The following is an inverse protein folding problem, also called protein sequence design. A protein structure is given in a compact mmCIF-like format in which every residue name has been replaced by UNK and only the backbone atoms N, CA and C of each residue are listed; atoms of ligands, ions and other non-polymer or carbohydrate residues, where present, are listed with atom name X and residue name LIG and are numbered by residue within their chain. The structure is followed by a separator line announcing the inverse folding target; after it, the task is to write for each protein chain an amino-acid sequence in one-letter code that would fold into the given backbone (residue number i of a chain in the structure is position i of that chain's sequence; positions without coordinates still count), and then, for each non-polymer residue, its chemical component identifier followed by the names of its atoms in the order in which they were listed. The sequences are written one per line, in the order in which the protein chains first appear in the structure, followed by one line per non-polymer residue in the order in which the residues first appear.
data_IF_624650441359
#
_entry.id   IF_624650441359
#
_cell.length_a   1.000
_cell.length_b   1.000
_cell.length_c   1.000
_cell.angle_alpha   90.00
_cell.angle_beta   90.00
_cell.angle_gamma   90.00
#
_symmetry.space_group_name_H-M   'P 1'
#
loop_
_entity.id
_entity.type
_entity.pdbx_description
1 polymer ?
#
# COMPACT_ATOMS: atom_id res chain seq x y z
N UNK A 1 2.21 0.61 -11.88
CA UNK A 1 2.11 -0.59 -10.82
C UNK A 1 3.42 -1.10 -10.51
N UNK A 2 3.10 -1.76 -9.70
CA UNK A 2 4.55 -2.02 -8.67
C UNK A 2 4.24 -3.45 -8.47
N UNK A 3 5.64 -4.21 -8.44
CA UNK A 3 6.41 -5.50 -8.62
C UNK A 3 6.39 -5.75 -6.92
N UNK A 4 5.63 -6.87 -6.34
CA UNK A 4 5.26 -7.27 -5.20
C UNK A 4 6.66 -7.40 -4.11
N UNK A 5 8.06 -7.99 -4.90
CA UNK A 5 8.87 -7.84 -4.33
C UNK A 5 9.60 -6.74 -4.28
N UNK A 6 9.66 -5.72 -4.90
CA UNK A 6 9.30 -4.12 -5.12
C UNK A 6 8.78 -3.38 -3.84
N UNK A 7 7.56 -3.80 -3.37
CA UNK A 7 6.79 -3.11 -2.36
C UNK A 7 7.72 -3.28 -0.92
N UNK A 8 7.97 -4.72 -0.60
CA UNK A 8 8.63 -5.23 -0.03
C UNK A 8 9.75 -4.64 0.57
N UNK A 9 10.99 -4.23 -0.31
CA UNK A 9 11.96 -3.29 -0.71
C UNK A 9 11.45 -1.97 -0.06
N UNK A 10 10.76 -1.06 -0.43
CA UNK A 10 10.50 0.07 -0.35
C UNK A 10 10.18 0.24 0.57
N UNK A 11 9.03 -0.94 1.62
CA UNK A 11 8.77 -0.71 3.04
C UNK A 11 9.35 -1.14 3.84
N UNK A 12 10.68 -1.55 3.66
CA UNK A 12 11.71 -2.02 4.50
C UNK A 12 12.78 -0.21 4.28
N UNK A 13 13.07 0.40 3.14
CA UNK A 13 13.35 1.43 2.91
C UNK A 13 13.17 2.50 4.08
N UNK A 14 11.42 2.63 4.20
CA UNK A 14 11.24 3.60 5.39
C UNK A 14 10.76 2.50 6.33
N UNK A 15 12.10 1.77 7.01
CA UNK A 15 11.64 1.43 8.30
C UNK A 15 10.57 0.33 8.69
N UNK A 16 9.81 0.23 7.58
CA UNK A 16 8.90 -1.24 8.08
C UNK A 16 9.23 -2.75 7.93
N UNK A 17 9.67 -3.55 8.83
CA UNK A 17 9.52 -4.68 8.76
C UNK A 17 8.50 -5.96 8.60
N UNK A 18 8.26 -5.67 7.35
CA UNK A 18 7.49 -6.66 6.50
C UNK A 18 7.87 -7.44 6.28
N UNK A 19 7.46 -9.02 6.46
CA UNK A 19 7.44 -10.16 6.08
C UNK A 19 6.98 -10.09 4.79
N UNK A 20 7.02 -11.34 3.79
CA UNK A 20 6.25 -11.94 2.67
C UNK A 20 5.24 -12.06 3.08
N UNK A 21 5.18 -13.03 4.13
CA UNK A 21 3.52 -13.59 5.17
C UNK A 21 2.92 -12.28 5.40
N UNK A 22 3.01 -11.34 5.68
CA UNK A 22 2.46 -9.99 5.78
C UNK A 22 2.36 -9.27 4.29
N UNK A 23 2.44 -9.12 3.99
CA UNK A 23 2.35 -8.16 2.73
C UNK A 23 1.39 -8.99 1.68
N UNK A 24 1.69 -10.35 1.31
CA UNK A 24 0.45 -10.89 0.43
C UNK A 24 -0.47 -10.77 1.20
N UNK A 25 -0.99 -11.54 2.09
CA UNK A 25 -2.30 -11.16 2.75
C UNK A 25 -2.77 -10.00 2.66
N UNK A 26 -2.43 -8.93 3.23
CA UNK A 26 -2.76 -7.91 2.73
C UNK A 26 -2.64 -7.23 1.25
N UNK A 27 -1.99 -7.57 0.77
CA UNK A 27 -2.43 -7.39 -1.22
C UNK A 27 -3.40 -7.95 -1.57
N UNK A 28 -3.87 -9.39 -0.86
CA UNK A 28 -5.00 -9.89 -1.69
C UNK A 28 -6.24 -9.23 -0.68
N UNK A 29 -6.44 -8.80 0.46
CA UNK A 29 -7.88 -8.01 0.92
C UNK A 29 -7.81 -7.09 0.31
N UNK A 30 -6.65 -6.40 -0.16
CA UNK A 30 -6.81 -5.18 -0.88
C UNK A 30 -7.62 -4.90 -1.58
N UNK A 31 -7.34 -6.41 -2.68
CA UNK A 31 -7.22 -6.86 -4.20
C UNK A 31 -8.98 -7.13 -3.93
N UNK A 32 -9.49 -8.09 -2.74
CA UNK A 32 -10.87 -8.47 -2.95
C UNK A 32 -11.66 -7.33 -1.94
N UNK A 33 -11.53 -6.07 -1.91
CA UNK A 33 -11.84 -4.86 -1.39
C UNK A 33 -12.06 -4.38 -2.79
N UNK A 34 -11.20 -4.43 -4.14
CA UNK A 34 -11.13 -3.90 -4.90
C UNK A 34 -10.44 -2.37 -4.77
N UNK A 35 -9.70 -1.90 -4.31
CA UNK A 35 -8.53 -1.03 -4.04
C UNK A 35 -7.23 -1.33 -5.13
N UNK A 36 -7.28 -2.54 -5.14
CA UNK A 36 -5.97 -2.62 -6.09
C UNK A 36 -6.50 -4.22 -7.34
N UNK A 37 -6.08 -3.89 -8.37
CA UNK A 37 -5.95 -4.98 -9.57
C UNK A 37 -4.67 -5.64 -9.57
N UNK A 38 -4.48 -6.81 -9.41
CA UNK A 38 -3.39 -7.91 -9.52
C UNK A 38 -3.11 -8.22 -11.19
N UNK A 39 -2.28 -8.29 -11.99
CA UNK A 39 -1.77 -9.18 -12.55
C UNK A 39 -0.64 -10.24 -12.85
N UNK A 40 -0.84 -11.55 -13.38
CA UNK A 40 0.14 -12.29 -13.22
C UNK A 40 0.86 -12.05 -15.01
N UNK A 41 2.03 -11.80 -14.94
CA UNK A 41 3.32 -11.41 -16.06
C UNK A 41 3.93 -12.70 -15.99
N UNK A 42 4.30 -13.40 -17.10
CA UNK A 42 5.55 -14.29 -17.13
C UNK A 42 6.79 -13.20 -18.01
N UNK A 43 7.40 -13.12 -16.73
CA UNK A 43 8.78 -12.36 -17.29
C UNK A 43 10.30 -13.55 -16.81
N UNK A 44 11.02 -14.07 -18.28
CA UNK A 44 12.17 -14.70 -18.11
C UNK A 44 11.44 -15.63 -17.62
N UNK A 45 10.78 -16.56 -18.20
CA UNK A 45 10.02 -18.21 -17.37
C UNK A 45 9.73 -17.84 -16.01
N UNK A 46 9.70 -16.87 -15.31
CA UNK A 46 9.15 -16.47 -13.96
C UNK A 46 7.65 -15.69 -13.82
N UNK A 47 7.05 -16.60 -13.07
CA UNK A 47 5.71 -15.51 -12.98
C UNK A 47 5.85 -14.54 -12.02
N UNK A 48 5.05 -13.43 -12.13
CA UNK A 48 5.17 -11.89 -11.12
C UNK A 48 3.95 -11.71 -11.19
N UNK A 49 3.54 -11.21 -9.94
CA UNK A 49 2.20 -10.51 -9.22
C UNK A 49 3.06 -8.83 -10.05
N UNK A 50 2.08 -8.27 -10.56
CA UNK A 50 2.12 -6.79 -10.29
C UNK A 50 0.77 -6.37 -10.18
N UNK A 51 0.78 -5.10 -9.14
CA UNK A 51 -0.25 -4.80 -8.50
C UNK A 51 -0.50 -3.12 -8.97
N UNK A 52 -1.65 -2.65 -9.12
CA UNK A 52 -2.18 -1.51 -9.66
C UNK A 52 -3.13 -0.86 -8.92
N UNK A 53 -3.24 0.54 -8.09
CA UNK A 53 -4.11 1.27 -7.43
C UNK A 53 -5.86 1.16 -8.56
N UNK A 54 -6.79 1.38 -7.84
CA UNK A 54 -8.05 1.39 -8.80
C UNK A 54 -8.24 2.73 -8.58
N UNK A 55 -9.40 3.17 -9.16
CA UNK A 55 -10.02 4.51 -8.78
C UNK A 55 -10.35 4.23 -7.40
N UNK A 56 -11.25 3.51 -6.92
CA UNK A 56 -12.22 3.36 -5.63
C UNK A 56 -10.34 3.33 -4.66
N UNK A 57 -9.70 2.87 -4.77
CA UNK A 57 -8.03 2.72 -4.14
C UNK A 57 -7.63 4.04 -3.97
N UNK A 58 -7.90 4.83 -4.69
CA UNK A 58 -7.44 6.34 -5.05
C UNK A 58 -8.67 7.19 -4.40
N UNK A 59 -9.44 7.26 -4.42
CA UNK A 59 -10.60 7.75 -3.06
C UNK A 59 -10.18 7.29 -2.23
N UNK A 60 -10.33 6.06 -1.77
CA UNK A 60 -9.88 5.77 -0.68
C UNK A 60 -8.87 6.36 0.05
N UNK A 61 -7.57 6.49 -0.65
CA UNK A 61 -6.50 6.49 -0.47
C UNK A 61 -5.91 8.49 0.33
N UNK A 62 -7.34 9.05 -0.55
CA UNK A 62 -7.38 10.69 -0.58
C UNK A 62 -8.33 10.54 0.73
N UNK A 63 -9.25 10.10 0.98
CA UNK A 63 -9.74 9.98 2.35
C UNK A 63 -8.63 10.06 3.91
N UNK A 64 -7.81 8.97 3.42
CA UNK A 64 -6.94 8.31 4.84
C UNK A 64 -6.16 9.59 5.11
N UNK A 65 -5.65 9.93 3.38
CA UNK A 65 -4.58 11.66 3.79
C UNK A 65 -5.61 12.45 4.23
N UNK A 66 -6.48 12.97 4.12
CA UNK A 66 -6.89 13.91 4.72
C UNK A 66 -7.45 13.78 6.39
N UNK A 67 -7.84 12.28 6.37
CA UNK A 67 -7.84 11.92 8.22
C UNK A 67 -6.65 12.27 9.09
N UNK A 68 -5.32 11.53 8.12
CA UNK A 68 -4.06 11.78 8.77
C UNK A 68 -3.42 13.05 9.16
N UNK A 69 -3.55 13.89 8.10
CA UNK A 69 -3.50 15.74 8.12
C UNK A 69 -4.27 16.26 9.55
N UNK A 70 -5.61 15.68 9.56
CA UNK A 70 -5.95 16.04 10.92
C UNK A 70 -5.80 15.68 12.03
N UNK A 71 -5.30 14.14 12.39
CA UNK A 71 -4.71 13.76 13.65
C UNK A 71 -3.24 14.57 13.27
N UNK A 72 -2.81 14.25 12.72
CA UNK A 72 -1.35 15.57 12.98
C UNK A 72 -1.53 16.55 12.92
N UNK A 73 -2.28 17.29 12.46
CA UNK A 73 -2.77 18.86 13.31
C UNK A 73 -3.31 18.45 15.05
N UNK A 74 -4.06 17.91 15.07
CA UNK A 74 -4.30 17.95 16.36
C UNK A 74 -3.55 17.45 17.37
N UNK A 75 -2.78 16.60 17.46
CA UNK A 75 -1.43 16.23 18.33
C UNK A 75 -0.34 17.26 17.89
N UNK A 76 0.17 18.00 16.82
CA UNK A 76 1.10 18.83 16.59
C UNK A 76 0.64 20.19 17.34
N UNK A 77 -0.88 20.54 17.00
CA UNK A 77 -1.07 21.78 17.78
C UNK A 77 -1.67 21.99 19.10
N UNK A 78 -1.94 20.64 19.62
CA UNK A 78 -2.06 20.94 21.15
C UNK A 78 -0.52 21.07 21.90
N UNK A 79 0.58 20.61 21.11
CA UNK A 79 1.56 20.70 22.12
C UNK A 79 1.83 22.15 22.16
N UNK A 80 1.54 22.96 21.94
CA UNK A 80 2.23 24.33 21.32
C UNK A 80 1.17 25.15 22.08
N UNK A 81 0.32 24.81 22.99
CA UNK A 81 -0.39 25.65 23.95
C UNK A 81 -0.22 25.30 25.69
#
# INVERSE_FOLDING_TARGET
EVFGIGLIKELKRHGYKLSPGTLYPTLAKMQESGLLTCECRTVQHKQRKYYRITRAGEELLDEVKGKLKELYDEIVKENDK
#
